data_IF_457905776510
#
_entry.id   IF_457905776510
#
_cell.length_a   1.000
_cell.length_b   1.000
_cell.length_c   1.000
_cell.angle_alpha   90.00
_cell.angle_beta   90.00
_cell.angle_gamma   90.00
#
_symmetry.space_group_name_H-M   'P 1'
#
loop_
_entity.id
_entity.type
_entity.pdbx_description
1 polymer ?
#
# COMPACT_ATOMS: atom_id res chain seq x y z
N UNK A 1 -37.84 31.77 -36.17
CA UNK A 1 -37.52 33.39 -36.12
C UNK A 1 -36.57 33.54 -34.97
N UNK A 2 -35.49 34.10 -34.83
CA UNK A 2 -34.38 34.25 -33.80
C UNK A 2 -35.00 35.95 -33.29
N UNK A 3 -35.84 35.43 -31.97
CA UNK A 3 -35.86 36.59 -31.15
C UNK A 3 -34.74 37.03 -30.75
N UNK A 4 -34.53 38.39 -30.71
CA UNK A 4 -33.74 38.96 -30.45
C UNK A 4 -33.62 39.49 -29.16
N UNK A 5 -32.94 38.95 -28.04
CA UNK A 5 -32.90 39.33 -26.42
C UNK A 5 -32.71 40.92 -26.94
N UNK A 6 -33.18 41.70 -26.64
CA UNK A 6 -32.97 42.62 -26.10
C UNK A 6 -32.47 43.08 -24.90
N UNK A 7 -31.78 43.45 -24.35
CA UNK A 7 -31.18 44.20 -22.93
C UNK A 7 -31.27 45.98 -22.64
N UNK A 8 -31.61 45.91 -21.55
CA UNK A 8 -31.64 47.90 -21.32
C UNK A 8 -30.58 48.12 -20.76
N UNK A 9 -30.55 49.40 -20.81
CA UNK A 9 -29.58 50.44 -20.63
C UNK A 9 -29.21 50.78 -19.00
N UNK A 10 -28.62 50.23 -18.01
CA UNK A 10 -29.00 50.51 -17.01
C UNK A 10 -28.92 52.12 -16.55
N UNK A 11 -28.35 53.09 -17.70
CA UNK A 11 -27.83 54.38 -17.24
C UNK A 11 -29.18 55.15 -18.12
N UNK A 12 -29.71 54.97 -18.92
CA UNK A 12 -30.90 55.81 -19.31
C UNK A 12 -32.20 54.80 -19.67
N UNK A 13 -32.10 53.76 -19.16
CA UNK A 13 -33.46 52.66 -19.76
C UNK A 13 -34.06 52.42 -20.72
N UNK A 14 -33.32 52.48 -21.61
CA UNK A 14 -33.15 51.96 -23.14
C UNK A 14 -33.34 50.43 -23.62
N UNK A 15 -33.90 50.13 -24.27
CA UNK A 15 -33.49 48.78 -25.06
C UNK A 15 -32.68 49.16 -26.04
N UNK A 16 -31.54 47.94 -25.89
CA UNK A 16 -30.55 48.12 -26.87
C UNK A 16 -30.79 46.57 -27.26
N UNK A 17 -29.96 46.11 -28.64
CA UNK A 17 -29.62 45.19 -28.85
C UNK A 17 -27.91 44.56 -28.38
N UNK A 18 -27.45 45.36 -27.79
CA UNK A 18 -26.07 44.70 -26.79
C UNK A 18 -25.94 46.13 -26.23
N UNK A 19 -25.15 45.47 -25.02
CA UNK A 19 -24.62 46.70 -24.03
C UNK A 19 -22.86 46.80 -24.53
N UNK A 20 -22.76 48.26 -24.50
CA UNK A 20 -21.34 48.14 -25.32
C UNK A 20 -20.48 48.16 -24.04
N UNK A 21 -20.92 48.48 -22.86
CA UNK A 21 -19.62 48.35 -21.42
C UNK A 21 -20.53 47.90 -19.98
N UNK A 22 -19.75 47.24 -19.41
CA UNK A 22 -20.45 46.85 -18.09
C UNK A 22 -19.46 47.15 -17.16
N UNK A 23 -19.98 47.93 -16.40
CA UNK A 23 -18.89 48.47 -15.53
C UNK A 23 -19.62 48.22 -13.75
N UNK A 24 -19.05 47.47 -13.07
CA UNK A 24 -19.23 47.34 -11.87
C UNK A 24 -20.76 46.81 -11.54
N UNK A 25 -21.24 45.80 -12.48
CA UNK A 25 -22.14 45.47 -12.50
C UNK A 25 -23.32 46.45 -13.64
N UNK A 26 -23.34 47.39 -13.44
CA UNK A 26 -23.57 48.44 -14.31
C UNK A 26 -23.56 47.96 -15.82
N UNK A 27 -24.98 48.57 -16.38
CA UNK A 27 -24.68 48.31 -18.37
C UNK A 27 -24.60 49.10 -18.49
N UNK A 28 -24.36 49.74 -19.84
CA UNK A 28 -23.81 50.94 -20.86
C UNK A 28 -24.29 50.72 -22.04
N UNK A 29 -25.31 51.35 -22.85
CA UNK A 29 -25.29 51.64 -24.52
C UNK A 29 -23.83 52.28 -25.03
N UNK A 30 -24.23 52.21 -26.17
CA UNK A 30 -22.65 52.93 -26.95
C UNK A 30 -22.38 54.24 -26.75
N UNK A 31 -24.13 54.54 -26.48
CA UNK A 31 -24.28 56.60 -26.13
C UNK A 31 -23.87 57.07 -24.91
N UNK A 32 -24.55 55.90 -23.99
CA UNK A 32 -24.30 56.22 -22.12
C UNK A 32 -22.65 56.04 -22.12
N UNK A 33 -21.96 55.05 -22.92
CA UNK A 33 -20.85 54.87 -22.44
C UNK A 33 -19.64 56.23 -22.75
N UNK A 34 -19.68 56.61 -24.17
CA UNK A 34 -19.38 57.81 -24.74
C UNK A 34 -19.45 59.28 -23.37
N UNK A 35 -20.70 59.21 -23.35
CA UNK A 35 -21.42 59.92 -22.16
C UNK A 35 -20.46 60.33 -21.24
N UNK A 36 -20.26 59.09 -20.30
CA UNK A 36 -20.36 59.10 -18.88
C UNK A 36 -18.27 58.43 -18.56
N UNK A 37 -17.86 57.71 -19.59
CA UNK A 37 -16.55 57.43 -19.90
C UNK A 37 -15.62 58.97 -20.69
N UNK A 38 -15.42 58.73 -20.02
CA UNK A 38 -13.90 59.90 -20.57
C UNK A 38 -12.63 59.53 -20.65
N UNK A 39 -11.68 60.06 -21.21
CA UNK A 39 -10.46 60.00 -21.67
C UNK A 39 -9.67 60.42 -20.91
N UNK A 40 -8.68 59.86 -19.64
CA UNK A 40 -8.23 60.12 -18.72
C UNK A 40 -6.97 59.42 -18.28
N UNK A 41 -5.91 59.80 -17.84
CA UNK A 41 -4.73 58.92 -17.28
C UNK A 41 -5.32 57.55 -15.90
N UNK A 42 -4.52 56.33 -16.63
CA UNK A 42 -5.38 55.63 -14.99
C UNK A 42 -4.25 55.76 -14.13
N UNK A 43 -4.94 55.82 -13.00
CA UNK A 43 -4.14 56.78 -11.59
C UNK A 43 -3.15 55.37 -11.27
N UNK A 44 -3.07 53.68 -11.81
CA UNK A 44 -1.98 52.77 -11.10
C UNK A 44 -1.33 52.46 -12.62
N UNK A 45 -1.51 53.16 -13.68
CA UNK A 45 -0.49 52.34 -14.54
C UNK A 45 -0.03 53.88 -15.80
N UNK A 46 -1.10 54.81 -15.28
CA UNK A 46 -0.31 56.26 -16.35
C UNK A 46 -0.69 56.34 -17.46
N UNK A 47 -1.18 54.78 -18.23
CA UNK A 47 -1.65 55.06 -19.37
C UNK A 47 -3.05 56.00 -19.75
N UNK A 48 -3.20 56.43 -20.60
CA UNK A 48 -4.72 56.71 -21.20
C UNK A 48 -5.82 55.97 -21.65
N UNK A 49 -6.33 56.09 -20.84
CA UNK A 49 -7.78 54.91 -20.99
C UNK A 49 -9.02 55.84 -20.38
N UNK A 50 -10.72 54.93 -20.98
CA UNK A 50 -11.75 55.65 -21.22
C UNK A 50 -12.37 54.93 -19.44
N UNK A 51 -12.41 56.17 -18.65
CA UNK A 51 -12.51 56.22 -17.38
C UNK A 51 -14.21 56.72 -16.82
N UNK A 52 -14.88 56.47 -15.87
CA UNK A 52 -16.13 56.53 -15.78
C UNK A 52 -15.46 58.19 -15.29
N UNK A 53 -16.27 59.25 -15.26
CA UNK A 53 -15.64 60.69 -14.52
C UNK A 53 -16.11 60.69 -13.74
N UNK A 54 -17.11 60.39 -12.88
CA UNK A 54 -17.78 60.31 -11.79
C UNK A 54 -16.70 59.28 -10.76
N UNK A 55 -15.96 58.98 -10.97
CA UNK A 55 -15.33 57.80 -9.90
C UNK A 55 -13.45 58.29 -10.33
N UNK A 56 -13.28 59.17 -9.90
CA UNK A 56 -11.52 59.39 -9.73
C UNK A 56 -10.64 58.76 -9.77
N UNK A 57 -10.76 57.29 -8.88
CA UNK A 57 -9.84 56.26 -8.53
C UNK A 57 -10.24 55.57 -9.68
N UNK A 58 -11.29 55.07 -10.42
CA UNK A 58 -10.99 54.58 -11.50
C UNK A 58 -9.87 53.98 -12.32
N UNK A 59 -9.67 52.78 -12.15
CA UNK A 59 -8.70 52.09 -12.72
C UNK A 59 -8.44 51.66 -14.21
N UNK A 60 -7.96 51.57 -15.20
CA UNK A 60 -8.15 51.13 -16.29
C UNK A 60 -8.92 49.75 -16.30
N UNK A 61 -9.14 48.80 -17.52
CA UNK A 61 -9.62 47.27 -17.97
C UNK A 61 -8.18 46.94 -17.08
N UNK A 62 -7.01 46.87 -17.48
CA UNK A 62 -6.17 46.02 -17.87
C UNK A 62 -5.43 46.25 -16.15
N UNK A 63 -5.34 47.30 -15.34
CA UNK A 63 -5.78 47.17 -13.62
C UNK A 63 -6.43 46.51 -13.19
N UNK A 64 -7.58 46.41 -13.80
CA UNK A 64 -8.75 46.13 -12.80
C UNK A 64 -8.62 44.68 -12.56
N UNK A 65 -7.81 43.58 -13.88
CA UNK A 65 -7.70 42.45 -13.96
C UNK A 65 -6.43 42.11 -13.92
N UNK A 66 -5.60 42.98 -13.67
CA UNK A 66 -4.64 42.96 -13.14
C UNK A 66 -4.18 42.22 -11.22
N UNK A 67 -4.60 41.08 -11.12
CA UNK A 67 -4.86 40.51 -10.19
C UNK A 67 -4.46 39.42 -9.76
N UNK A 68 -4.06 38.63 -8.81
CA UNK A 68 -4.01 37.16 -8.74
C UNK A 68 -5.35 36.25 -8.96
N UNK A 69 -5.33 35.22 -9.39
CA UNK A 69 -6.37 34.34 -9.25
C UNK A 69 -7.18 34.56 -7.73
N UNK A 70 -8.24 34.92 -8.04
CA UNK A 70 -9.14 35.15 -7.03
C UNK A 70 -9.37 33.74 -6.07
N UNK A 71 -9.37 32.47 -6.53
CA UNK A 71 -9.30 31.20 -6.27
C UNK A 71 -7.92 30.04 -5.64
N UNK A 72 -7.16 30.60 -6.85
CA UNK A 72 -5.82 29.93 -6.48
C UNK A 72 -4.65 30.38 -6.33
N UNK A 73 -4.68 31.94 -6.49
CA UNK A 73 -3.87 32.65 -6.10
C UNK A 73 -2.28 32.96 -7.00
N UNK A 74 -2.50 32.32 -8.50
CA UNK A 74 -1.97 32.41 -9.05
C UNK A 74 -1.57 33.85 -9.88
N UNK A 75 -0.50 34.35 -10.47
CA UNK A 75 0.01 35.82 -10.52
C UNK A 75 -0.98 36.04 -11.71
N UNK A 76 -1.10 37.40 -12.23
CA UNK A 76 -1.83 37.72 -13.47
C UNK A 76 -1.28 37.16 -14.79
N UNK A 77 0.34 37.60 -14.40
CA UNK A 77 1.18 37.06 -15.92
C UNK A 77 0.91 35.68 -16.23
N UNK A 78 0.68 34.67 -15.44
CA UNK A 78 0.95 33.17 -15.45
C UNK A 78 -0.38 32.66 -15.84
N UNK A 79 -1.61 33.53 -15.77
CA UNK A 79 -2.90 32.55 -16.54
C UNK A 79 -3.68 34.10 -17.57
N UNK A 80 -4.67 33.06 -18.16
CA UNK A 80 -5.66 33.67 -19.07
C UNK A 80 -7.18 33.39 -18.19
N UNK A 81 -7.35 35.02 -18.27
CA UNK A 81 -8.60 35.67 -17.42
C UNK A 81 -9.99 34.53 -17.72
N UNK A 82 -10.43 33.72 -17.18
CA UNK A 82 -11.68 33.04 -17.90
C UNK A 82 -12.82 33.50 -17.09
N UNK A 83 -12.82 34.50 -16.16
CA UNK A 83 -14.46 34.70 -15.57
C UNK A 83 -14.00 36.20 -14.77
N UNK A 84 -14.41 37.16 -14.45
CA UNK A 84 -14.38 38.52 -13.30
C UNK A 84 -15.68 37.92 -12.60
N UNK A 85 -14.99 37.45 -11.32
CA UNK A 85 -16.18 37.57 -10.20
C UNK A 85 -16.15 39.43 -9.22
N UNK A 86 -17.03 39.17 -8.51
CA UNK A 86 -16.79 40.30 -7.66
C UNK A 86 -15.65 40.11 -6.62
N UNK A 87 -15.05 39.77 -6.29
CA UNK A 87 -14.10 38.78 -5.60
C UNK A 87 -12.66 39.17 -6.16
N UNK A 88 -12.49 39.44 -8.12
CA UNK A 88 -11.26 39.92 -9.06
C UNK A 88 -11.43 39.08 -10.28
N UNK A 89 -10.78 38.55 -10.79
CA UNK A 89 -10.60 37.77 -11.85
C UNK A 89 -9.89 36.40 -11.58
N UNK A 90 -10.70 34.97 -12.32
CA UNK A 90 -10.57 33.88 -12.43
C UNK A 90 -9.90 33.09 -13.06
N UNK A 91 -8.83 32.82 -13.09
CA UNK A 91 -8.33 31.62 -14.36
C UNK A 91 -9.01 31.14 -15.04
N UNK A 92 -9.10 30.33 -16.00
CA UNK A 92 -9.79 29.96 -17.06
C UNK A 92 -9.93 28.23 -16.56
N UNK A 93 -9.16 27.68 -15.44
CA UNK A 93 -9.11 26.22 -14.84
C UNK A 93 -9.82 26.15 -13.55
N UNK A 94 -9.83 27.86 -13.25
CA UNK A 94 -10.59 27.92 -11.96
C UNK A 94 -11.95 28.48 -12.12
N UNK A 95 -12.45 29.08 -13.08
CA UNK A 95 -13.41 29.24 -14.02
C UNK A 95 -14.67 28.74 -13.93
N UNK A 96 -14.92 27.11 -13.84
CA UNK A 96 -15.80 26.54 -13.49
C UNK A 96 -16.37 26.11 -12.06
N UNK A 97 -15.87 26.48 -11.25
CA UNK A 97 -15.75 26.74 -10.05
C UNK A 97 -16.89 27.70 -9.55
N UNK A 98 -16.99 28.75 -10.11
CA UNK A 98 -17.89 29.91 -9.69
C UNK A 98 -18.98 29.81 -10.93
N UNK A 99 -19.50 28.37 -11.26
CA UNK A 99 -20.77 28.27 -12.03
C UNK A 99 -21.43 27.36 -11.40
N UNK A 100 -22.74 27.63 -11.52
CA UNK A 100 -23.89 26.61 -10.64
C UNK A 100 -23.26 25.32 -11.74
N UNK A 101 -23.48 24.42 -10.51
CA UNK A 101 -23.51 22.71 -11.28
C UNK A 101 -25.15 22.99 -12.30
N UNK A 102 -25.07 22.16 -13.58
CA UNK A 102 -26.17 21.66 -14.46
C UNK A 102 -26.11 20.57 -14.46
N UNK A 103 -27.32 20.03 -14.59
CA UNK A 103 -26.94 18.33 -15.37
C UNK A 103 -26.40 17.82 -16.70
N UNK A 104 -26.02 16.64 -16.36
CA UNK A 104 -25.03 16.36 -17.67
C UNK A 104 -26.46 15.84 -18.83
N UNK A 105 -26.80 16.07 -19.81
CA UNK A 105 -27.83 15.74 -21.07
C UNK A 105 -27.66 14.32 -21.23
N UNK A 106 -26.64 13.58 -21.04
CA UNK A 106 -26.09 11.94 -21.01
C UNK A 106 -26.65 11.37 -19.88
N UNK A 107 -26.20 11.29 -18.38
CA UNK A 107 -26.19 10.75 -17.56
C UNK A 107 -26.89 11.38 -16.11
N UNK A 108 -27.40 12.87 -16.60
CA UNK A 108 -27.92 13.66 -15.53
C UNK A 108 -27.40 14.16 -14.77
N UNK A 109 -25.91 13.40 -13.81
CA UNK A 109 -25.44 14.28 -12.83
C UNK A 109 -24.59 15.58 -13.29
N UNK A 110 -25.04 16.26 -12.10
CA UNK A 110 -24.77 17.65 -11.65
C UNK A 110 -23.14 17.96 -12.68
N UNK A 111 -23.08 18.83 -12.72
CA UNK A 111 -21.36 19.65 -13.66
C UNK A 111 -21.39 20.92 -13.51
N UNK A 112 -20.39 21.20 -12.71
CA UNK A 112 -20.28 22.76 -13.41
C UNK A 112 -18.96 22.56 -14.64
N UNK A 113 -18.68 21.65 -15.41
CA UNK A 113 -18.00 21.65 -16.45
C UNK A 113 -18.86 20.90 -17.93
N UNK A 114 -19.78 21.09 -18.04
CA UNK A 114 -19.99 21.05 -19.36
C UNK A 114 -19.84 21.10 -20.64
N UNK A 115 -19.71 20.00 -21.45
CA UNK A 115 -19.06 20.37 -22.75
C UNK A 115 -19.81 19.87 -24.07
N UNK A 116 -20.12 20.27 -25.28
CA UNK A 116 -20.13 20.16 -26.55
C UNK A 116 -19.29 19.40 -27.25
N UNK A 117 -19.22 18.31 -27.62
CA UNK A 117 -18.61 17.04 -28.23
C UNK A 117 -18.88 17.12 -30.22
N UNK A 118 -18.27 17.49 -30.88
CA UNK A 118 -18.84 17.76 -31.83
C UNK A 118 -19.16 15.93 -32.50
N UNK A 119 -17.51 15.29 -32.64
CA UNK A 119 -17.70 14.15 -32.65
C UNK A 119 -18.38 12.96 -32.64
N UNK A 120 -19.42 13.31 -31.17
CA UNK A 120 -20.34 12.47 -30.86
C UNK A 120 -21.66 12.56 -31.85
N UNK A 121 -21.51 13.36 -32.44
CA UNK A 121 -22.69 13.11 -33.32
C UNK A 121 -24.40 13.88 -33.04
N UNK A 122 -23.86 14.25 -31.65
CA UNK A 122 -25.32 14.93 -30.94
C UNK A 122 -24.89 16.47 -30.31
N UNK A 123 -26.10 17.67 -30.44
CA UNK A 123 -24.92 18.74 -29.61
C UNK A 123 -25.28 18.49 -28.15
N UNK A 124 -25.37 17.42 -27.45
CA UNK A 124 -25.62 17.55 -26.07
C UNK A 124 -24.46 17.78 -25.29
N UNK A 125 -24.94 18.18 -24.05
CA UNK A 125 -24.01 19.34 -23.00
C UNK A 125 -23.49 17.94 -22.12
N UNK A 126 -22.53 17.89 -22.06
CA UNK A 126 -22.02 16.50 -21.26
C UNK A 126 -20.70 16.94 -20.20
N UNK A 127 -20.55 15.68 -19.31
CA UNK A 127 -20.10 16.08 -18.54
C UNK A 127 -18.40 15.55 -18.32
N UNK A 128 -17.71 15.46 -17.88
CA UNK A 128 -15.92 15.07 -18.37
C UNK A 128 -15.85 13.57 -18.19
N UNK A 129 -16.62 12.94 -17.58
CA UNK A 129 -16.58 11.27 -18.08
C UNK A 129 -17.92 11.34 -19.07
N UNK A 130 -18.79 11.81 -19.57
CA UNK A 130 -19.51 11.26 -20.54
C UNK A 130 -18.73 12.03 -21.90
N UNK A 131 -18.10 12.85 -22.08
CA UNK A 131 -17.60 13.46 -22.57
C UNK A 131 -16.58 12.74 -23.86
N UNK A 132 -15.65 11.92 -22.51
CA UNK A 132 -14.70 10.88 -22.50
C UNK A 132 -15.28 9.37 -22.92
N UNK A 133 -16.39 9.26 -22.97
CA UNK A 133 -16.77 7.82 -23.08
C UNK A 133 -15.94 6.79 -24.34
N UNK A 134 -16.01 7.53 -25.02
CA UNK A 134 -15.20 7.01 -26.22
C UNK A 134 -13.54 6.79 -26.49
N UNK A 135 -12.95 7.19 -25.58
CA UNK A 135 -11.69 7.44 -24.74
C UNK A 135 -11.33 5.59 -24.70
N UNK A 136 -10.26 5.74 -25.35
CA UNK A 136 -9.30 4.04 -24.52
C UNK A 136 -8.26 4.42 -24.10
N UNK A 137 -7.39 3.72 -23.66
CA UNK A 137 -5.84 3.38 -23.23
C UNK A 137 -5.09 3.09 -24.45
N UNK A 138 -3.85 4.02 -24.56
CA UNK A 138 -3.10 3.56 -26.07
C UNK A 138 -1.98 2.83 -25.82
N UNK A 139 -2.15 1.98 -26.77
CA UNK A 139 -1.26 0.76 -26.90
C UNK A 139 0.11 1.17 -26.50
N UNK A 140 0.88 2.37 -27.07
CA UNK A 140 2.13 2.90 -27.16
C UNK A 140 2.18 3.50 -25.75
N UNK A 141 1.71 4.65 -25.55
CA UNK A 141 1.91 5.31 -24.71
C UNK A 141 1.40 5.62 -23.19
N UNK A 142 0.45 4.51 -22.95
CA UNK A 142 -0.44 4.07 -22.19
C UNK A 142 -1.52 5.18 -21.23
N UNK A 143 -1.54 6.18 -22.16
CA UNK A 143 -2.16 7.24 -21.51
C UNK A 143 -3.53 7.18 -22.42
N UNK A 144 -4.64 7.21 -21.18
CA UNK A 144 -5.93 7.41 -21.94
C UNK A 144 -7.08 8.59 -22.59
N UNK A 145 -6.80 8.36 -23.80
CA UNK A 145 -7.43 9.53 -24.98
C UNK A 145 -8.33 8.71 -25.59
N UNK A 146 -8.82 10.02 -26.90
CA UNK A 146 -9.43 9.33 -27.88
C UNK A 146 -8.24 8.69 -28.74
N UNK A 147 -8.90 7.21 -29.27
CA UNK A 147 -7.59 6.42 -30.41
C UNK A 147 -8.29 6.56 -31.49
N UNK A 148 -7.05 5.50 -32.39
CA UNK A 148 -7.91 5.48 -33.61
C UNK A 148 -6.58 4.29 -34.11
N UNK A 149 -7.35 3.35 -34.97
CA UNK A 149 -7.05 1.90 -35.32
C UNK A 149 -5.68 2.34 -36.22
N UNK A 150 -4.69 1.87 -36.15
CA UNK A 150 -3.26 2.04 -37.01
C UNK A 150 -3.88 1.35 -38.28
N UNK A 151 -2.92 0.85 -39.21
CA UNK A 151 -3.01 -0.13 -40.09
C UNK A 151 -2.64 -1.39 -39.70
N UNK A 152 -2.01 -1.76 -38.75
CA UNK A 152 -1.26 -3.11 -38.15
C UNK A 152 -2.26 -3.54 -36.39
N UNK A 153 -3.42 -2.63 -36.74
CA UNK A 153 -4.47 -3.30 -35.81
C UNK A 153 -4.60 -2.62 -34.40
N UNK A 154 -3.08 -1.98 -33.87
CA UNK A 154 -3.00 -1.34 -32.62
C UNK A 154 -4.26 -0.13 -32.62
N UNK A 155 -4.71 0.17 -30.88
CA UNK A 155 -5.57 1.24 -30.59
C UNK A 155 -4.51 2.31 -29.98
N UNK A 156 -3.88 3.31 -30.67
CA UNK A 156 -3.38 4.42 -30.83
C UNK A 156 -3.89 5.62 -30.60
N UNK A 157 -3.37 6.79 -29.88
CA UNK A 157 -3.60 8.01 -29.83
C UNK A 157 -3.10 8.61 -30.88
N UNK A 158 -3.27 9.77 -31.81
CA UNK A 158 -3.45 10.71 -32.79
C UNK A 158 -2.00 10.82 -32.58
N UNK A 159 -0.78 11.09 -31.71
CA UNK A 159 0.08 11.32 -31.63
C UNK A 159 1.42 10.17 -31.78
N UNK A 160 0.80 9.40 -31.11
CA UNK A 160 1.16 8.00 -31.27
C UNK A 160 1.12 7.04 -33.01
N UNK A 161 0.30 7.79 -32.87
CA UNK A 161 -0.24 6.99 -34.88
C UNK A 161 0.45 7.78 -35.69
N UNK A 162 0.67 9.01 -35.51
CA UNK A 162 0.85 10.18 -36.65
C UNK A 162 2.80 10.21 -36.40
N UNK A 163 3.43 9.93 -35.25
CA UNK A 163 4.89 10.87 -34.97
C UNK A 163 5.55 9.47 -34.78
N UNK A 164 4.59 7.97 -34.07
CA UNK A 164 5.62 7.11 -33.47
C UNK A 164 6.33 7.04 -32.38
N UNK A 165 7.45 7.19 -32.33
CA UNK A 165 8.75 7.46 -31.55
C UNK A 165 9.39 8.50 -31.97
N UNK A 166 9.64 9.67 -30.76
CA UNK A 166 10.17 10.76 -30.40
C UNK A 166 11.65 10.88 -29.59
N UNK A 167 12.37 11.30 -29.68
CA UNK A 167 13.62 11.66 -28.33
C UNK A 167 13.32 12.29 -27.14
N UNK A 168 13.06 11.52 -26.34
CA UNK A 168 12.73 12.44 -24.78
C UNK A 168 13.54 13.99 -24.91
N UNK A 169 13.07 14.91 -24.62
CA UNK A 169 13.26 16.30 -24.23
C UNK A 169 14.77 16.34 -23.12
N UNK A 170 14.14 15.21 -21.92
CA UNK A 170 15.05 14.90 -20.91
C UNK A 170 16.65 13.99 -20.82
N UNK A 171 16.08 13.27 -21.74
CA UNK A 171 17.20 12.34 -21.37
C UNK A 171 17.49 11.61 -23.22
N UNK A 172 17.33 12.35 -24.18
CA UNK A 172 17.47 12.14 -25.55
C UNK A 172 16.75 10.35 -25.78
N UNK A 173 16.42 9.62 -25.13
CA UNK A 173 16.02 8.14 -25.08
C UNK A 173 15.04 8.17 -25.83
N UNK A 174 14.11 7.31 -26.82
CA UNK A 174 13.11 6.95 -27.84
C UNK A 174 12.33 6.79 -26.96
N UNK A 175 10.66 7.73 -27.05
CA UNK A 175 9.55 6.93 -26.44
C UNK A 175 8.72 7.68 -27.00
N UNK A 176 7.41 7.04 -26.70
CA UNK A 176 6.20 7.23 -27.62
C UNK A 176 5.48 8.71 -27.44
N UNK A 177 5.14 9.24 -28.95
CA UNK A 177 5.39 10.69 -29.20
C UNK A 177 4.00 10.88 -28.48
N UNK A 178 2.84 10.41 -27.81
CA UNK A 178 2.02 10.54 -27.04
C UNK A 178 1.85 11.40 -25.31
N UNK A 179 3.59 11.26 -25.18
CA UNK A 179 4.54 11.53 -24.02
C UNK A 179 4.40 12.37 -24.69
N UNK A 180 4.86 13.39 -25.05
CA UNK A 180 5.40 14.92 -25.34
C UNK A 180 6.46 15.23 -24.66
N UNK A 181 5.97 15.41 -23.02
CA UNK A 181 7.35 16.27 -22.59
C UNK A 181 8.59 15.14 -21.73
N UNK A 182 8.37 13.83 -21.56
CA UNK A 182 9.02 13.11 -20.76
C UNK A 182 8.62 11.95 -21.02
N UNK A 183 9.78 10.90 -21.32
CA UNK A 183 9.48 9.49 -21.16
C UNK A 183 9.09 8.83 -19.87
N UNK A 184 8.82 7.56 -19.81
CA UNK A 184 8.37 7.24 -18.44
C UNK A 184 9.25 7.70 -17.43
N UNK A 185 10.55 6.64 -17.62
CA UNK A 185 11.16 6.81 -16.40
C UNK A 185 11.71 8.51 -16.28
N UNK A 186 12.04 9.41 -16.89
CA UNK A 186 12.26 10.76 -16.52
C UNK A 186 10.64 11.32 -15.84
N UNK A 187 9.81 11.09 -15.63
CA UNK A 187 8.26 11.58 -15.86
C UNK A 187 8.37 11.52 -14.07
N UNK A 188 8.51 9.68 -13.76
CA UNK A 188 8.61 8.78 -12.73
C UNK A 188 10.03 9.14 -12.18
N UNK A 189 11.50 9.80 -12.44
CA UNK A 189 12.11 10.25 -11.48
C UNK A 189 11.87 11.59 -11.06
N UNK A 190 11.41 12.54 -12.07
CA UNK A 190 10.99 13.88 -11.58
C UNK A 190 10.01 13.75 -10.70
N UNK A 191 9.21 13.22 -10.38
CA UNK A 191 7.84 12.70 -9.96
C UNK A 191 8.13 12.28 -8.12
N UNK A 192 9.40 11.45 -8.20
CA UNK A 192 10.23 10.76 -7.14
C UNK A 192 10.78 11.99 -6.11
N UNK A 193 11.59 12.61 -6.79
CA UNK A 193 12.62 14.28 -6.76
C UNK A 193 11.53 14.90 -5.92
N UNK A 194 10.66 15.24 -7.05
CA UNK A 194 9.48 16.23 -6.14
C UNK A 194 8.84 15.69 -4.75
N UNK A 195 8.36 14.66 -4.43
CA UNK A 195 7.90 14.36 -3.25
C UNK A 195 9.20 14.27 -2.17
N UNK A 196 10.67 13.80 -2.60
CA UNK A 196 11.50 13.63 -1.90
C UNK A 196 12.12 14.88 -1.36
N UNK A 197 12.11 16.04 -2.50
CA UNK A 197 11.85 17.49 -2.05
C UNK A 197 10.78 17.86 -1.25
N UNK A 198 9.64 17.47 -1.07
CA UNK A 198 8.92 17.89 -0.39
C UNK A 198 8.73 17.28 1.22
N UNK A 199 9.26 15.85 1.51
CA UNK A 199 9.68 15.47 2.72
C UNK A 199 10.87 15.84 3.51
N UNK A 200 11.91 16.10 2.56
CA UNK A 200 13.44 17.19 3.28
C UNK A 200 12.61 17.95 3.87
N UNK A 201 11.56 18.66 3.51
CA UNK A 201 11.34 19.74 3.91
C UNK A 201 10.45 19.62 4.95
N UNK A 202 10.03 18.65 5.83
CA UNK A 202 9.32 18.25 6.36
C UNK A 202 10.06 17.52 8.15
N UNK A 203 11.26 17.30 7.72
CA UNK A 203 12.52 16.70 8.79
C UNK A 203 13.18 18.26 9.19
N UNK A 204 13.02 18.39 10.77
CA UNK A 204 13.90 19.44 11.17
C UNK A 204 15.60 19.29 11.40
N UNK A 205 15.81 18.18 11.49
CA UNK A 205 17.38 17.85 11.40
C UNK A 205 17.53 18.15 10.32
N UNK A 206 18.88 18.97 10.20
CA UNK A 206 19.39 18.92 8.49
C UNK A 206 20.02 17.45 8.08
N UNK A 207 20.52 16.68 8.81
CA UNK A 207 21.47 15.13 8.79
C UNK A 207 20.66 14.40 8.24
N UNK A 208 19.59 14.31 9.20
CA UNK A 208 18.30 13.59 8.62
C UNK A 208 17.89 13.75 7.26
N UNK A 209 17.25 15.19 6.68
CA UNK A 209 17.12 15.66 6.00
C UNK A 209 17.86 15.52 4.71
N UNK A 210 18.74 15.35 4.54
CA UNK A 210 19.85 14.86 3.62
C UNK A 210 19.76 13.43 3.48
N UNK A 211 19.99 12.26 4.60
CA UNK A 211 19.79 10.73 4.49
C UNK A 211 18.41 10.35 3.71
N UNK A 212 17.21 10.95 4.25
CA UNK A 212 16.11 10.85 3.14
C UNK A 212 16.27 10.93 1.77
N UNK A 213 17.11 12.45 1.50
CA UNK A 213 17.42 12.55 0.12
C UNK A 213 18.25 11.39 -0.62
N UNK A 214 19.35 10.81 0.54
CA UNK A 214 20.04 10.15 -0.14
C UNK A 214 19.85 8.70 -0.37
N UNK A 215 18.40 7.97 0.47
CA UNK A 215 17.72 6.89 0.62
C UNK A 215 16.74 7.43 -0.54
N UNK A 216 15.90 8.17 -0.82
CA UNK A 216 14.90 8.80 -2.32
C UNK A 216 16.08 8.17 -3.16
N UNK A 217 17.09 8.58 -3.45
CA UNK A 217 17.87 8.90 -4.78
C UNK A 217 18.91 7.06 -4.68
N UNK A 218 18.83 6.45 -3.73
CA UNK A 218 18.94 5.31 -3.49
C UNK A 218 18.23 4.03 -3.81
N UNK A 219 16.20 4.58 -3.55
CA UNK A 219 15.28 4.18 -3.88
C UNK A 219 15.25 3.94 -4.91
N UNK A 220 15.62 4.95 -5.87
CA UNK A 220 15.19 5.53 -7.32
C UNK A 220 16.25 4.20 -8.38
N UNK A 221 17.21 3.83 -8.10
CA UNK A 221 18.60 3.21 -8.56
C UNK A 221 17.65 1.58 -8.26
N UNK A 222 17.60 1.59 -6.94
CA UNK A 222 17.33 0.12 -6.70
C UNK A 222 16.13 -0.56 -7.23
N UNK A 223 14.88 0.40 -7.11
CA UNK A 223 13.73 -0.16 -7.49
C UNK A 223 13.18 -0.08 -8.96
N UNK A 224 13.71 0.79 -9.31
CA UNK A 224 13.13 1.72 -10.59
C UNK A 224 12.53 3.08 -9.98
N UNK A 225 12.40 4.17 -10.78
CA UNK A 225 11.66 5.15 -10.48
C UNK A 225 10.33 5.10 -10.38
N UNK A 226 9.46 4.31 -11.11
CA UNK A 226 8.04 4.52 -10.65
C UNK A 226 7.41 3.52 -9.24
N UNK A 227 8.39 2.56 -9.13
CA UNK A 227 8.11 1.75 -8.07
C UNK A 227 8.67 2.64 -6.21
N UNK A 228 10.20 3.15 -6.79
CA UNK A 228 9.77 4.91 -6.03
C UNK A 228 9.11 5.76 -5.64
N UNK A 229 8.96 6.04 -6.46
CA UNK A 229 7.52 7.51 -6.67
C UNK A 229 6.59 6.62 -5.41
N UNK A 230 6.00 5.87 -5.92
CA UNK A 230 4.85 5.16 -4.94
C UNK A 230 5.32 5.06 -3.81
N UNK A 231 6.07 4.49 -3.12
CA UNK A 231 6.54 3.88 -2.23
C UNK A 231 7.33 4.71 -1.33
N UNK A 232 8.12 6.45 -1.91
CA UNK A 232 8.80 7.05 -0.84
C UNK A 232 8.28 8.04 0.16
N UNK A 233 6.61 8.29 0.17
CA UNK A 233 5.86 8.57 1.07
C UNK A 233 5.52 7.81 2.21
N UNK A 234 5.64 6.37 2.19
CA UNK A 234 5.34 5.50 2.73
C UNK A 234 6.54 5.47 3.73
N UNK A 235 7.75 5.23 3.45
CA UNK A 235 8.84 5.81 4.10
C UNK A 235 8.94 6.88 4.92
N UNK A 236 8.83 8.31 4.51
CA UNK A 236 8.48 9.45 5.30
C UNK A 236 8.04 9.06 7.02
N UNK A 237 7.33 8.49 7.16
CA UNK A 237 7.08 8.37 8.47
C UNK A 237 8.17 7.78 9.41
N UNK A 238 8.66 6.77 8.76
CA UNK A 238 9.77 6.39 9.54
C UNK A 238 11.37 7.33 9.75
N UNK A 239 11.13 8.45 8.80
CA UNK A 239 12.35 9.24 9.05
C UNK A 239 11.48 10.56 9.87
N UNK A 240 10.72 10.88 10.10
CA UNK A 240 10.01 11.25 10.78
C UNK A 240 10.32 11.08 12.22
N UNK A 241 9.98 9.84 12.54
CA UNK A 241 10.39 8.88 13.74
C UNK A 241 11.98 9.35 14.11
N UNK A 242 12.40 9.41 13.17
CA UNK A 242 14.13 9.35 13.52
C UNK A 242 14.37 10.36 13.52
N UNK A 243 13.91 11.47 13.50
CA UNK A 243 14.11 13.14 13.52
C UNK A 243 14.03 13.42 14.58
N UNK A 244 12.15 13.30 15.29
CA UNK A 244 11.80 13.50 16.61
C UNK A 244 12.60 12.23 17.76
N UNK A 245 13.08 11.68 17.42
CA UNK A 245 13.30 10.12 18.72
C UNK A 245 14.55 10.65 19.16
N UNK A 246 15.55 10.53 17.90
CA UNK A 246 16.78 10.59 17.96
C UNK A 246 18.22 11.87 17.54
N UNK A 247 17.16 12.84 16.16
CA UNK A 247 17.73 13.61 15.59
C UNK A 247 19.18 13.46 15.07
N UNK A 248 19.31 12.00 15.18
CA UNK A 248 20.44 11.39 14.25
C UNK A 248 20.38 9.90 13.28
N UNK A 249 20.77 9.37 13.18
CA UNK A 249 20.20 7.94 12.34
C UNK A 249 21.16 7.13 13.63
N UNK A 250 20.11 6.29 14.43
CA UNK A 250 20.15 5.68 15.60
C UNK A 250 21.14 4.12 14.51
N UNK A 251 21.43 3.31 15.79
CA UNK A 251 22.22 2.45 16.09
C UNK A 251 21.19 0.93 15.81
N UNK A 252 21.56 -0.46 15.55
CA UNK A 252 19.86 -1.17 14.91
C UNK A 252 19.85 -1.39 16.12
N UNK A 253 20.20 -1.64 17.38
CA UNK A 253 19.86 -1.81 19.10
C UNK A 253 18.69 -0.76 19.11
N UNK A 254 19.49 0.39 19.04
CA UNK A 254 18.37 1.36 19.39
C UNK A 254 16.83 1.15 18.41
N UNK A 255 17.57 1.01 16.85
CA UNK A 255 16.17 0.73 16.29
C UNK A 255 15.36 -0.40 16.65
N UNK A 256 15.58 -1.80 16.75
CA UNK A 256 15.25 -2.91 17.47
C UNK A 256 14.44 -2.47 18.68
N UNK A 257 14.64 -1.33 19.59
CA UNK A 257 14.40 -1.61 20.75
C UNK A 257 12.62 -0.71 20.26
N UNK A 258 12.95 0.32 20.01
CA UNK A 258 11.93 1.50 19.91
C UNK A 258 10.98 0.84 18.67
N UNK A 259 11.37 0.53 17.93
CA UNK A 259 10.23 0.02 16.86
C UNK A 259 9.60 -1.64 16.73
N UNK A 260 10.33 -2.68 17.42
CA UNK A 260 10.20 -4.09 17.53
C UNK A 260 10.60 -4.54 16.07
N UNK A 261 10.91 -5.94 15.96
CA UNK A 261 11.31 -6.65 15.14
C UNK A 261 9.91 -6.75 14.04
N UNK A 262 8.53 -6.71 14.39
CA UNK A 262 7.77 -6.39 13.55
C UNK A 262 7.68 -4.51 12.65
N UNK A 263 8.21 -3.90 13.51
CA UNK A 263 8.48 -2.87 13.01
C UNK A 263 8.88 -2.69 12.09
N UNK A 264 10.22 -2.65 12.30
CA UNK A 264 11.40 -3.28 11.26
C UNK A 264 11.24 -3.75 9.78
N UNK A 265 10.56 -4.70 10.21
CA UNK A 265 10.14 -6.01 9.28
C UNK A 265 8.96 -4.85 8.29
N UNK A 266 8.46 -4.12 8.21
CA UNK A 266 7.62 -2.91 7.82
C UNK A 266 8.27 -1.89 6.65
N UNK A 267 9.62 -1.82 7.23
CA UNK A 267 10.16 -1.04 6.94
C UNK A 267 11.73 -1.46 5.85
N UNK A 268 11.73 -2.72 5.70
CA UNK A 268 12.85 -3.42 5.13
C UNK A 268 13.75 -2.48 4.01
N UNK A 269 13.10 -1.77 3.06
CA UNK A 269 13.88 -0.67 2.31
C UNK A 269 14.72 0.02 3.06
N UNK A 270 13.84 0.88 3.96
CA UNK A 270 15.21 1.55 4.90
C UNK A 270 16.03 1.42 5.60
N UNK A 271 15.40 -0.13 5.77
CA UNK A 271 17.06 -0.72 6.59
C UNK A 271 18.25 -1.52 6.13
N UNK A 272 17.45 -1.95 4.60
CA UNK A 272 18.78 -2.23 4.12
C UNK A 272 19.11 -1.23 3.12
N UNK A 273 18.83 -0.14 3.37
CA UNK A 273 19.29 1.01 2.62
C UNK A 273 20.48 1.59 3.88
N UNK A 274 20.21 1.81 5.32
CA UNK A 274 20.93 2.05 6.62
C UNK A 274 21.98 1.17 6.74
N UNK A 275 21.92 -0.02 6.07
CA UNK A 275 22.64 -1.43 6.26
C UNK A 275 23.96 -0.92 4.92
N UNK A 276 23.63 -0.89 4.07
CA UNK A 276 24.08 -0.45 2.69
C UNK A 276 25.13 0.66 2.51
N UNK A 277 24.41 2.00 3.47
CA UNK A 277 25.31 3.27 2.84
C UNK A 277 25.04 3.58 3.80
N UNK A 278 24.63 3.03 5.09
CA UNK A 278 24.96 4.15 6.87
C UNK A 278 25.87 3.35 7.44
N UNK A 279 26.55 1.75 7.26
CA UNK A 279 27.08 1.12 8.24
C UNK A 279 26.25 0.53 9.38
N UNK A 280 25.15 0.57 9.48
CA UNK A 280 24.22 0.13 10.83
C UNK A 280 23.79 -1.54 10.65
N UNK A 281 24.55 -1.98 11.05
CA UNK A 281 24.89 -3.48 11.18
C UNK A 281 23.38 -4.28 11.76
N UNK A 282 22.95 -5.23 11.12
CA UNK A 282 21.65 -5.74 11.71
C UNK A 282 22.34 -6.90 12.54
N UNK A 283 21.80 -6.82 13.90
CA UNK A 283 21.82 -7.44 14.76
C UNK A 283 20.96 -8.78 14.65
N UNK A 284 21.11 -9.68 14.50
CA UNK A 284 20.36 -11.26 13.69
C UNK A 284 19.69 -12.06 15.34
N UNK A 285 20.78 -11.65 16.10
CA UNK A 285 20.76 -12.41 17.52
C UNK A 285 19.81 -11.60 17.81
N UNK A 286 19.69 -10.27 18.18
CA UNK A 286 18.74 -9.24 19.62
C UNK A 286 17.50 -9.43 18.48
N UNK A 287 17.27 -9.45 16.98
CA UNK A 287 16.09 -9.36 16.67
C UNK A 287 15.17 -10.93 16.43
N UNK A 288 15.82 -11.86 16.63
CA UNK A 288 15.76 -12.95 17.33
C UNK A 288 15.02 -12.73 18.57
N UNK A 289 15.87 -12.42 19.16
CA UNK A 289 15.20 -12.60 21.09
C UNK A 289 14.15 -11.56 21.22
N UNK A 290 13.99 -10.72 20.37
CA UNK A 290 12.85 -9.60 20.79
C UNK A 290 11.91 -10.62 19.85
N UNK A 291 11.95 -11.37 18.68
CA UNK A 291 10.55 -11.74 18.44
C UNK A 291 10.58 -12.76 19.23
N UNK A 292 11.07 -13.56 20.16
CA UNK A 292 10.83 -14.75 20.83
C UNK A 292 10.19 -14.02 22.23
N UNK A 293 10.90 -12.86 22.35
CA UNK A 293 9.93 -11.99 23.87
C UNK A 293 8.91 -11.80 23.52
N UNK A 294 8.43 -11.27 22.43
CA UNK A 294 6.61 -11.02 21.80
C UNK A 294 6.36 -12.36 22.01
N UNK A 295 6.61 -13.58 21.50
CA UNK A 295 5.96 -14.91 21.16
C UNK A 295 6.08 -15.32 22.75
N UNK A 296 6.47 -14.86 23.66
CA UNK A 296 6.55 -15.29 25.51
C UNK A 296 5.17 -14.39 25.86
N UNK A 297 5.37 -12.98 25.56
CA UNK A 297 4.15 -12.29 26.05
C UNK A 297 2.70 -12.75 25.44
N UNK A 298 2.79 -13.04 24.37
CA UNK A 298 1.15 -13.88 23.32
C UNK A 298 0.86 -15.18 24.36
N UNK A 299 1.88 -16.09 24.80
CA UNK A 299 1.66 -17.03 25.50
C UNK A 299 1.42 -16.56 26.80
N UNK A 300 1.42 -16.42 27.49
CA UNK A 300 1.28 -15.89 28.61
C UNK A 300 0.38 -14.76 28.60
N UNK A 301 -0.31 -14.13 27.95
CA UNK A 301 -1.54 -13.53 27.58
C UNK A 301 -2.80 -14.08 27.05
N UNK A 302 -2.31 -15.26 26.77
CA UNK A 302 -3.79 -16.39 26.56
C UNK A 302 -4.81 -17.34 27.67
N UNK A 303 -3.91 -17.15 28.78
CA UNK A 303 -5.07 -17.35 29.84
C UNK A 303 -5.67 -16.38 30.37
N UNK A 304 -7.06 -16.40 30.78
CA UNK A 304 -8.16 -15.79 31.52
C UNK A 304 -7.48 -15.09 32.51
N UNK A 305 -7.37 -13.44 32.24
CA UNK A 305 -6.73 -12.63 33.36
C UNK A 305 -6.93 -12.97 35.20
N UNK A 306 -5.72 -13.09 35.68
CA UNK A 306 -5.62 -13.30 37.11
C UNK A 306 -6.42 -14.79 37.41
N UNK A 307 -6.65 -16.05 36.40
CA UNK A 307 -7.23 -16.60 36.85
C UNK A 307 -6.01 -17.59 37.53
N UNK A 308 -6.39 -18.98 38.33
CA UNK A 308 -5.12 -19.89 38.68
C UNK A 308 -3.94 -20.49 37.42
N UNK A 309 -4.21 -20.54 36.51
CA UNK A 309 -3.84 -21.25 35.25
C UNK A 309 -2.91 -19.70 34.68
N UNK A 310 -3.33 -18.58 35.06
CA UNK A 310 -2.28 -17.22 34.74
C UNK A 310 -1.34 -17.18 36.09
N UNK A 311 -1.95 -17.40 36.74
CA UNK A 311 -0.79 -17.41 37.95
C UNK A 311 0.48 -18.10 37.95
N UNK A 312 -0.25 -19.47 37.51
CA UNK A 312 0.65 -20.82 37.54
C UNK A 312 1.80 -20.34 35.76
N UNK A 313 1.06 -20.24 35.52
CA UNK A 313 2.11 -19.68 34.00
C UNK A 313 2.93 -18.47 33.97
N UNK A 314 2.47 -17.73 34.98
CA UNK A 314 3.21 -16.50 34.69
C UNK A 314 4.68 -16.85 36.03
N UNK A 315 4.11 -18.08 37.11
CA UNK A 315 5.24 -18.37 37.81
C UNK A 315 6.20 -19.49 37.46
N UNK A 316 5.79 -19.69 36.34
CA UNK A 316 6.79 -21.17 35.57
C UNK A 316 7.69 -20.20 34.85
N UNK A 317 6.48 -19.17 34.09
CA UNK A 317 7.84 -18.15 33.31
C UNK A 317 9.01 -17.68 33.83
N UNK A 318 8.60 -17.26 35.47
CA UNK A 318 9.69 -16.85 35.98
C UNK A 318 11.09 -17.65 36.34
N UNK A 319 10.57 -18.97 36.24
CA UNK A 319 11.37 -19.77 36.68
C UNK A 319 12.35 -20.52 35.70
N UNK A 320 11.69 -19.98 34.05
CA UNK A 320 12.59 -20.08 32.91
C UNK A 320 13.52 -18.82 32.38
N UNK A 321 12.83 -18.11 32.90
CA UNK A 321 13.87 -16.57 32.74
C UNK A 321 14.79 -16.17 33.55
N UNK A 322 15.02 -17.24 34.81
CA UNK A 322 15.81 -17.03 35.32
C UNK A 322 16.89 -18.18 35.41
N UNK A 323 16.50 -19.63 34.40
CA UNK A 323 17.52 -20.31 33.76
C UNK A 323 17.65 -19.58 32.48
N UNK A 324 17.34 -18.43 31.82
CA UNK A 324 18.30 -17.81 30.43
C UNK A 324 18.67 -16.93 31.03
N UNK A 325 18.86 -16.19 32.06
CA UNK A 325 19.82 -15.47 32.80
C UNK A 325 21.06 -16.23 33.05
N UNK A 326 20.81 -17.35 33.79
CA UNK A 326 21.85 -17.99 34.31
C UNK A 326 23.04 -19.13 32.87
N UNK A 327 21.90 -18.41 31.49
CA UNK A 327 22.66 -18.91 30.93
C UNK A 327 22.21 -20.87 30.23
N UNK A 328 21.70 -21.39 30.83
CA UNK A 328 21.51 -22.52 30.95
C UNK A 328 20.12 -23.44 29.55
N UNK A 329 19.51 -21.84 29.30
CA UNK A 329 18.02 -22.54 28.42
C UNK A 329 18.52 -21.18 27.27
N UNK A 330 18.21 -21.32 26.48
CA UNK A 330 17.71 -20.08 25.27
C UNK A 330 16.00 -19.13 25.38
N UNK A 331 16.15 -18.50 25.28
CA UNK A 331 14.52 -17.80 24.53
C UNK A 331 13.77 -18.74 24.04
N UNK A 332 14.29 -19.40 22.88
CA UNK A 332 13.38 -20.56 22.01
C UNK A 332 12.96 -21.84 22.91
N UNK A 333 14.01 -22.19 23.55
CA UNK A 333 13.58 -23.29 24.36
C UNK A 333 12.61 -23.37 25.64
N UNK A 334 12.56 -21.48 26.11
CA UNK A 334 11.59 -21.29 26.83
C UNK A 334 10.38 -21.17 26.55
N UNK A 335 10.04 -20.46 25.31
CA UNK A 335 9.02 -20.05 24.74
C UNK A 335 8.30 -21.38 24.35
N UNK A 336 9.43 -22.72 23.48
CA UNK A 336 8.57 -23.90 23.49
C UNK A 336 7.82 -24.40 24.60
N UNK A 337 8.82 -24.54 26.29
CA UNK A 337 8.39 -25.18 27.16
C UNK A 337 6.93 -24.29 27.30
N UNK A 338 7.10 -23.11 27.80
CA UNK A 338 5.86 -22.68 28.10
C UNK A 338 4.79 -22.67 27.49
N UNK A 339 4.80 -22.77 25.82
CA UNK A 339 3.44 -23.03 25.16
C UNK A 339 3.64 -24.23 25.33
N UNK A 340 3.88 -24.91 25.55
CA UNK A 340 3.54 -26.54 25.78
C UNK A 340 2.54 -26.39 27.45
N UNK A 341 2.94 -25.70 28.27
CA UNK A 341 2.17 -25.25 29.42
C UNK A 341 1.16 -25.10 28.87
N UNK A 342 1.23 -23.67 28.45
CA UNK A 342 -0.36 -23.14 28.28
C UNK A 342 -1.31 -23.80 27.39
N UNK A 343 -1.08 -24.76 26.35
CA UNK A 343 -1.62 -25.78 25.86
C UNK A 343 -1.99 -27.06 26.56
N UNK A 344 -1.12 -27.32 27.82
CA UNK A 344 -1.84 -28.14 28.47
C UNK A 344 -2.77 -27.40 29.43
N UNK A 345 -2.51 -26.35 30.04
CA UNK A 345 -3.63 -25.59 30.52
C UNK A 345 -5.10 -25.18 30.27
N UNK A 346 -5.10 -24.90 29.07
CA UNK A 346 -5.82 -24.96 28.36
C UNK A 346 -6.78 -25.80 28.07
N UNK A 347 -6.09 -27.41 27.49
CA UNK A 347 -6.86 -28.21 27.16
C UNK A 347 -7.32 -28.90 28.79
N UNK A 348 -6.90 -28.70 29.93
CA UNK A 348 -7.17 -28.85 31.45
C UNK A 348 -8.63 -28.03 31.56
N UNK A 349 -8.81 -26.78 31.43
CA UNK A 349 -10.38 -26.12 31.57
C UNK A 349 -9.51 -24.77 31.17
N UNK A 350 -10.84 -23.91 30.24
CA UNK A 350 -10.40 -22.81 29.38
C UNK A 350 -10.74 -21.55 30.43
N UNK A 351 -11.68 -21.83 31.58
CA UNK A 351 -11.77 -20.93 32.01
C UNK A 351 -10.52 -20.69 33.04
N UNK A 352 -9.62 -21.41 33.26
CA UNK A 352 -8.41 -21.52 34.22
C UNK A 352 -8.81 -21.28 35.66
N UNK A 353 -9.52 -22.27 36.12
CA UNK A 353 -9.68 -22.44 37.36
C UNK A 353 -9.20 -23.25 38.31
N UNK A 354 -9.30 -24.55 37.44
CA UNK A 354 -8.07 -25.52 37.90
C UNK A 354 -6.90 -25.87 37.28
N UNK A 355 -5.92 -26.66 37.92
CA UNK A 355 -4.89 -27.13 37.63
C UNK A 355 -5.10 -28.48 36.94
N UNK A 356 -4.13 -28.88 36.02
CA UNK A 356 -4.48 -30.31 35.71
C UNK A 356 -4.12 -31.56 36.58
N UNK A 357 -4.70 -32.92 36.56
CA UNK A 357 -4.88 -33.65 36.97
C UNK A 357 -4.21 -35.09 35.74
N UNK A 358 -3.84 -36.17 36.33
CA UNK A 358 -2.72 -36.94 35.99
C UNK A 358 -3.70 -37.45 34.32
N UNK A 359 -5.20 -37.36 34.57
CA UNK A 359 -5.98 -37.88 33.05
C UNK A 359 -5.87 -36.61 32.46
N UNK A 360 -5.89 -35.21 32.60
CA UNK A 360 -5.84 -34.37 31.36
C UNK A 360 -4.59 -34.59 31.07
N UNK A 361 -2.98 -34.34 31.85
CA UNK A 361 -1.67 -34.62 31.55
C UNK A 361 -1.93 -36.43 30.36
N UNK A 362 -2.18 -37.05 30.53
CA UNK A 362 -2.41 -38.01 29.69
C UNK A 362 -3.37 -38.27 28.54
N UNK A 363 -4.68 -37.32 28.48
CA UNK A 363 -5.70 -37.16 27.31
C UNK A 363 -4.54 -36.08 27.00
N UNK A 364 -3.74 -35.06 27.41
CA UNK A 364 -3.12 -34.08 26.38
C UNK A 364 -2.10 -34.67 25.46
N UNK A 365 -1.14 -35.29 26.26
CA UNK A 365 -0.48 -36.25 25.31
C UNK A 365 -0.67 -37.51 24.81
N UNK A 366 -2.11 -38.04 24.87
CA UNK A 366 -2.93 -38.80 24.00
C UNK A 366 -3.02 -37.78 23.15
N UNK A 367 -3.84 -36.29 22.80
CA UNK A 367 -3.62 -35.47 21.38
C UNK A 367 -2.63 -35.55 20.98
N UNK A 368 -0.95 -35.02 21.91
CA UNK A 368 -0.20 -34.82 21.53
C UNK A 368 1.54 -34.98 21.48
N UNK A 369 1.64 -36.68 21.42
CA UNK A 369 2.57 -37.27 22.21
C UNK A 369 4.09 -36.50 22.01
N UNK A 370 3.95 -36.01 20.59
CA UNK A 370 5.42 -34.76 20.57
C UNK A 370 5.64 -34.31 21.53
N UNK A 371 4.95 -33.40 22.63
CA UNK A 371 5.04 -32.56 23.32
C UNK A 371 5.76 -33.07 25.26
N UNK A 372 5.74 -34.43 25.39
CA UNK A 372 5.94 -35.31 25.85
C UNK A 372 7.46 -34.49 27.01
N UNK A 373 8.12 -34.26 26.22
CA UNK A 373 9.61 -33.48 26.80
C UNK A 373 9.20 -31.89 27.01
N UNK A 374 8.85 -31.50 26.29
CA UNK A 374 8.08 -29.92 27.01
C UNK A 374 7.34 -29.72 28.08
N UNK A 375 6.51 -30.89 28.42
CA UNK A 375 5.41 -30.96 29.51
C UNK A 375 6.59 -31.26 30.71
N UNK A 376 7.41 -32.14 30.43
CA UNK A 376 8.24 -32.65 31.49
C UNK A 376 8.49 -31.90 32.67
N UNK A 377 8.83 -30.69 32.05
CA UNK A 377 9.58 -29.21 32.51
C UNK A 377 8.51 -28.58 33.72
N UNK A 378 7.48 -28.54 32.95
CA UNK A 378 6.46 -28.15 34.01
C UNK A 378 5.46 -28.72 34.48
N UNK A 379 5.04 -30.09 34.28
CA UNK A 379 4.89 -31.07 35.50
C UNK A 379 5.81 -31.48 36.38
N UNK A 380 7.16 -31.28 36.78
CA UNK A 380 7.73 -31.20 37.71
C UNK A 380 7.82 -30.05 38.23
N UNK A 381 7.28 -28.56 37.81
CA UNK A 381 7.14 -28.06 38.31
C UNK A 381 5.91 -27.89 39.17
N UNK A 382 4.88 -28.16 38.61
CA UNK A 382 3.89 -28.45 39.55
C UNK A 382 3.83 -29.21 40.65
N UNK A 383 4.44 -30.42 40.32
CA UNK A 383 4.23 -31.58 41.64
C UNK A 383 5.42 -30.68 42.73
N UNK A 384 5.80 -29.58 42.67
CA UNK A 384 6.97 -29.22 43.43
C UNK A 384 6.04 -27.82 44.25
N UNK A 385 5.80 -27.22 43.36
CA UNK A 385 5.19 -26.12 44.01
C UNK A 385 3.13 -25.94 44.35
N UNK A 386 2.52 -27.45 43.59
CA UNK A 386 1.40 -27.96 44.48
C UNK A 386 1.24 -28.84 44.52
N UNK A 387 1.99 -29.87 44.80
CA UNK A 387 1.75 -30.30 45.83
C UNK A 387 1.10 -32.09 44.93
N UNK A 388 1.26 -32.01 43.40
CA UNK A 388 0.92 -32.62 42.95
C UNK A 388 1.90 -33.73 42.34
N UNK A 389 1.44 -34.99 41.63
CA UNK A 389 2.11 -36.53 41.34
C UNK A 389 1.90 -36.23 40.02
N UNK A 390 1.99 -35.92 39.17
CA UNK A 390 1.99 -35.72 37.37
C UNK A 390 2.95 -36.11 36.58
N UNK A 391 2.59 -37.09 36.02
CA UNK A 391 3.91 -37.85 35.42
C UNK A 391 3.63 -37.91 33.95
N UNK A 392 3.94 -37.18 32.89
CA UNK A 392 3.89 -37.12 31.65
C UNK A 392 4.48 -38.67 31.12
N UNK A 393 3.48 -39.29 30.10
CA UNK A 393 3.66 -40.44 29.92
C UNK A 393 3.15 -40.63 28.26
N UNK A 394 4.01 -41.61 27.64
CA UNK A 394 3.23 -41.73 26.28
C UNK A 394 3.30 -43.52 26.03
N UNK A 395 2.25 -43.97 25.46
CA UNK A 395 2.09 -44.71 24.95
C UNK A 395 2.66 -44.75 23.89
N UNK A 396 3.73 -45.67 23.52
CA UNK A 396 4.45 -45.69 22.32
C UNK A 396 3.85 -46.71 21.60
N UNK A 397 2.88 -47.50 21.70
CA UNK A 397 2.36 -48.38 21.22
C UNK A 397 1.23 -47.87 20.28
N UNK A 398 0.09 -47.61 21.46
CA UNK A 398 -0.68 -46.37 21.01
C UNK A 398 -1.03 -45.27 20.23
N UNK A 399 0.43 -44.59 20.18
CA UNK A 399 1.03 -43.27 19.41
C UNK A 399 1.37 -43.67 18.13
N UNK A 400 1.99 -44.67 17.88
CA UNK A 400 2.28 -45.16 16.22
C UNK A 400 1.03 -45.91 15.84
N UNK A 401 -0.09 -46.60 16.92
CA UNK A 401 -1.33 -47.30 16.01
C UNK A 401 -2.01 -45.92 15.51
N UNK A 402 -1.92 -44.13 16.45
CA UNK A 402 -2.78 -43.23 15.91
C UNK A 402 -2.32 -42.45 14.86
N UNK A 403 -0.60 -42.29 14.97
CA UNK A 403 0.10 -42.17 13.20
C UNK A 403 -0.36 -42.51 12.54
N UNK A 404 -0.49 -44.04 11.95
CA UNK A 404 -0.47 -44.78 11.40
C UNK A 404 -1.97 -44.55 10.97
N UNK A 405 -3.11 -44.47 12.01
CA UNK A 405 -4.70 -43.88 11.41
C UNK A 405 -5.14 -42.84 10.98
N UNK A 406 -4.39 -41.87 11.06
CA UNK A 406 -4.00 -40.82 10.85
C UNK A 406 -3.74 -40.66 9.62
N UNK A 407 -2.26 -40.83 9.26
CA UNK A 407 -2.04 -41.11 7.57
C UNK A 407 -2.68 -41.97 6.71
N UNK A 408 -3.55 -43.19 7.47
CA UNK A 408 -4.27 -43.72 6.47
C UNK A 408 -5.57 -43.03 6.36
N UNK A 409 -6.22 -41.78 6.96
CA UNK A 409 -7.27 -41.02 6.52
C UNK A 409 -6.93 -39.76 5.96
N UNK A 410 -4.90 -39.29 5.81
CA UNK A 410 -5.09 -38.32 5.07
C UNK A 410 -4.76 -39.06 3.18
N UNK A 411 -4.10 -40.39 3.30
CA UNK A 411 -3.91 -40.55 2.03
C UNK A 411 -5.40 -41.09 1.40
N UNK A 412 -6.22 -41.96 2.47
CA UNK A 412 -7.72 -41.61 2.08
C UNK A 412 -8.62 -40.57 1.08
N UNK A 413 -8.07 -39.19 2.09
CA UNK A 413 -8.49 -38.53 1.64
C UNK A 413 -7.74 -37.52 0.43
N UNK A 414 -5.89 -37.87 0.06
CA UNK A 414 -5.81 -37.70 -1.34
C UNK A 414 -6.50 -38.37 -2.46
N UNK A 415 -6.82 -39.63 -1.82
CA UNK A 415 -7.14 -40.26 -3.46
C UNK A 415 -8.54 -40.09 -3.67
N UNK A 416 -9.79 -39.97 -2.53
CA UNK A 416 -10.24 -39.09 -3.29
C UNK A 416 -10.78 -37.95 -4.07
N UNK A 417 -9.30 -37.22 -4.33
CA UNK A 417 -8.76 -36.12 -4.56
C UNK A 417 -7.82 -36.56 -6.15
N UNK A 418 -8.19 -35.92 -7.43
CA UNK A 418 -7.55 -36.65 -8.53
C UNK A 418 -6.44 -35.44 -8.82
N UNK A 419 -5.17 -36.13 -9.09
CA UNK A 419 -3.76 -36.04 -9.00
C UNK A 419 -3.70 -34.01 -10.14
N UNK A 420 -3.31 -32.90 -8.58
CA UNK A 420 -3.83 -31.73 -8.60
C UNK A 420 -2.02 -31.04 -8.81
N UNK A 421 -1.14 -32.22 -9.09
CA UNK A 421 0.59 -31.38 -9.61
C UNK A 421 1.15 -31.92 -8.89
N UNK A 422 2.60 -31.47 -8.80
CA UNK A 422 3.96 -32.18 -8.27
C UNK A 422 3.43 -31.79 -6.38
N UNK A 423 3.01 -30.74 -6.21
CA UNK A 423 3.35 -31.01 -4.98
C UNK A 423 2.17 -31.70 -4.13
N UNK A 424 1.04 -32.17 -5.23
CA UNK A 424 0.03 -33.22 -4.36
C UNK A 424 0.85 -34.17 -4.01
N UNK A 425 1.80 -34.87 -5.43
CA UNK A 425 2.71 -36.05 -5.58
C UNK A 425 3.66 -35.99 -4.39
N UNK A 426 4.38 -35.00 -4.16
CA UNK A 426 5.83 -35.20 -3.14
C UNK A 426 4.98 -35.34 -1.95
N UNK A 427 3.82 -34.71 -1.46
CA UNK A 427 3.16 -34.53 0.20
C UNK A 427 2.47 -36.42 -0.09
N UNK A 428 2.09 -37.54 -1.28
CA UNK A 428 1.03 -38.08 -1.71
C UNK A 428 2.94 -38.92 -1.02
N UNK A 429 4.27 -39.30 -1.78
CA UNK A 429 5.01 -40.12 -1.51
C UNK A 429 5.38 -39.73 0.07
N UNK A 430 5.66 -38.29 0.60
CA UNK A 430 6.20 -38.48 1.70
C UNK A 430 5.05 -39.03 2.92
N UNK A 431 4.03 -39.11 2.71
CA UNK A 431 2.69 -40.08 3.71
C UNK A 431 2.67 -41.07 3.34
N UNK A 432 2.85 -41.71 2.22
CA UNK A 432 3.13 -43.28 1.95
C UNK A 432 3.95 -43.44 1.91
N UNK A 433 5.37 -43.33 2.15
CA UNK A 433 6.60 -43.83 2.66
C UNK A 433 6.39 -44.05 4.19
N UNK A 434 5.54 -43.14 5.05
CA UNK A 434 5.73 -43.08 6.66
C UNK A 434 4.45 -44.33 6.42
N UNK A 435 3.37 -44.24 6.04
CA UNK A 435 2.49 -45.21 6.55
C UNK A 435 2.61 -46.63 5.85
N UNK A 436 3.60 -47.12 4.48
CA UNK A 436 3.65 -48.27 4.23
C UNK A 436 5.06 -48.86 5.21
N UNK A 437 5.84 -48.14 4.91
CA UNK A 437 7.24 -48.32 5.75
C UNK A 437 8.18 -47.88 6.28
N UNK A 438 6.97 -46.96 7.46
CA UNK A 438 7.45 -46.34 8.72
C UNK A 438 8.52 -45.71 8.51
N UNK A 439 9.12 -45.17 7.45
CA UNK A 439 10.04 -44.13 7.18
C UNK A 439 9.72 -42.84 6.81
N UNK A 440 10.56 -41.88 7.73
CA UNK A 440 9.79 -40.81 7.32
C UNK A 440 10.88 -39.97 6.62
N UNK A 441 10.30 -39.17 5.40
CA UNK A 441 10.84 -38.22 4.72
C UNK A 441 9.91 -37.15 4.82
N UNK A 442 11.10 -36.03 4.56
CA UNK A 442 10.85 -35.02 4.23
C UNK A 442 10.82 -34.17 2.73
N UNK A 443 9.94 -33.30 2.44
CA UNK A 443 9.68 -33.01 0.98
C UNK A 443 11.17 -32.41 0.48
N UNK A 444 11.90 -31.76 0.95
CA UNK A 444 13.43 -31.62 0.83
C UNK A 444 14.32 -32.51 0.83
N UNK A 445 13.94 -33.26 1.47
CA UNK A 445 14.65 -35.23 1.39
C UNK A 445 14.08 -35.83 0.14
N UNK A 446 13.09 -36.17 0.01
CA UNK A 446 12.75 -36.35 -1.29
C UNK A 446 12.91 -36.06 -2.69
N UNK A 447 13.07 -34.80 -3.01
CA UNK A 447 14.15 -33.95 -3.94
C UNK A 447 15.01 -34.26 -4.24
N UNK A 448 15.69 -35.14 -3.06
CA UNK A 448 17.44 -35.30 -3.27
C UNK A 448 17.29 -36.81 -3.76
N UNK A 449 16.55 -37.33 -3.84
CA UNK A 449 16.08 -39.05 -3.86
C UNK A 449 15.74 -39.45 -5.04
N UNK A 450 15.90 -40.45 -5.97
CA UNK A 450 15.27 -40.72 -7.02
C UNK A 450 14.15 -41.44 -7.01
N UNK A 451 13.60 -40.95 -7.86
CA UNK A 451 11.39 -41.24 -7.93
C UNK A 451 11.42 -41.88 -9.34
N UNK A 452 11.06 -42.99 -9.45
CA UNK A 452 10.89 -43.63 -11.14
C UNK A 452 8.86 -43.72 -10.78
N UNK A 453 8.46 -43.74 -11.30
CA UNK A 453 7.05 -44.75 -11.94
C UNK A 453 7.29 -45.56 -12.20
N UNK A 454 6.17 -46.63 -11.98
CA UNK A 454 6.34 -47.95 -12.46
C UNK A 454 4.54 -48.06 -12.88
N UNK A 455 4.05 -48.68 -13.72
CA UNK A 455 3.06 -49.12 -14.41
C UNK A 455 1.61 -49.01 -13.24
N UNK A 456 2.36 -49.79 -12.00
CA UNK A 456 1.66 -50.60 -10.43
C UNK A 456 1.39 -49.17 -9.76
N UNK A 457 2.96 -48.14 -9.82
CA UNK A 457 3.13 -47.07 -8.65
C UNK A 457 4.15 -46.68 -8.57
N UNK A 458 5.32 -46.11 -7.66
CA UNK A 458 5.74 -45.40 -8.03
C UNK A 458 7.14 -45.97 -6.95
N UNK A 459 8.30 -46.48 -7.55
CA UNK A 459 9.68 -46.66 -6.34
C UNK A 459 10.06 -45.17 -6.39
N UNK A 460 10.80 -45.34 -5.13
CA UNK A 460 11.15 -44.27 -4.53
C UNK A 460 12.90 -44.52 -3.68
N UNK A 461 13.84 -44.45 -3.90
CA UNK A 461 15.31 -45.08 -3.66
C UNK A 461 15.75 -44.30 -1.84
N UNK A 462 15.58 -44.33 -0.98
CA UNK A 462 16.03 -43.91 0.17
C UNK A 462 17.25 -44.77 0.93
N UNK A 463 18.48 -44.07 0.95
CA UNK A 463 19.66 -44.97 1.73
C UNK A 463 20.04 -46.01 0.96
N UNK A 464 20.27 -46.17 -0.77
CA UNK A 464 20.42 -47.50 -1.13
C UNK A 464 18.54 -48.33 -0.99
N UNK A 465 17.75 -48.23 -0.37
CA UNK A 465 17.08 -49.24 -0.19
C UNK A 465 15.83 -48.62 -1.05
N UNK A 466 15.05 -49.41 -1.97
CA UNK A 466 13.89 -49.26 -3.10
C UNK A 466 12.90 -49.38 -2.28
N UNK A 467 11.78 -48.58 -2.35
CA UNK A 467 10.93 -48.80 -1.54
C UNK A 467 9.43 -48.59 -2.43
N UNK A 468 8.39 -49.57 -2.86
CA UNK A 468 7.45 -49.50 -3.77
C UNK A 468 6.54 -48.83 -2.90
N UNK A 469 5.37 -47.77 -3.50
CA UNK A 469 4.26 -47.14 -3.42
C UNK A 469 3.09 -47.19 -3.88
N UNK A 470 2.05 -47.66 -3.78
CA UNK A 470 0.73 -47.93 -4.23
C UNK A 470 0.38 -46.26 -4.95
N UNK A 471 0.23 -46.22 -6.41
CA UNK A 471 -0.81 -45.14 -6.40
C UNK A 471 -1.82 -45.28 -7.11
N UNK A 472 -3.18 -45.15 -7.13
CA UNK A 472 -4.24 -44.89 -7.76
C UNK A 472 -4.25 -44.48 -8.92
N UNK A 473 -3.86 -45.47 -9.88
CA UNK A 473 -4.65 -45.22 -11.26
C UNK A 473 -5.63 -45.40 -11.93
N UNK A 474 -6.99 -45.62 -11.00
CA UNK A 474 -8.15 -45.16 -11.26
C UNK A 474 -9.20 -44.05 -11.10
N UNK A 475 -8.93 -43.03 -12.05
CA UNK A 475 -10.28 -42.02 -12.51
C UNK A 475 -10.90 -42.34 -13.45
#
# INVERSE_FOLDING_TARGET
>A
MNQHQTVDCDECGREVSKLWRRHKGHGYCSTCYARVFKRRMCPRCGELARLPKNDPDAVCRQCNVDKPCARCGKASSDYNIGKVTPYGPVCIACAPYFKEPEPCEACGKASQRLTRVARMGHDHRLCPRCSTADHGTCSACRRHRLLVVAPNGDALCKACNEQGEIACPSCGNPMPAGRGDACEPCYWTRTCRKRITIGQAGITTKALSEAFGEFGEWLIRITGPHKAALKINHFFSFFLELDQAWSRIPSYSELLHHFGAEGLRRVRLPMRWLHEEQGVEPDHQAKRIDSEKRRIQACLSSMPFASLSDQVLQAYWLQLETRIEAGKTSHTSARLALRAAAALLLATNREGQRLPQQGDVDNYLHAVPGQAASVTGFTNFLNRQHATTLAPRVDVKRARKRRKETLARTLMTMARCADQGEAWREAWIVAAMEYFHDTKLTQKMLRQQTVERTTDGIQVVVGGVTYWLPLDIEC
#
